data_IF_545408109153
#
_entry.id   IF_545408109153
#
_cell.length_a   1.000
_cell.length_b   1.000
_cell.length_c   1.000
_cell.angle_alpha   90.00
_cell.angle_beta   90.00
_cell.angle_gamma   90.00
#
_symmetry.space_group_name_H-M   'P 1'
#
loop_
_entity.id
_entity.type
_entity.pdbx_description
1 polymer ?
#
# COMPACT_ATOMS: atom_id res chain seq x y z
N UNK A 1 28.37 -12.99 26.08
CA UNK A 1 27.91 -11.69 25.59
C UNK A 1 27.47 -11.72 24.10
N UNK A 2 26.99 -13.56 23.39
CA UNK A 2 26.72 -14.21 22.16
C UNK A 2 25.26 -13.74 22.22
N UNK A 3 24.60 -13.69 22.86
CA UNK A 3 22.85 -13.84 22.83
C UNK A 3 22.21 -12.61 22.14
N UNK A 4 23.06 -11.56 21.92
CA UNK A 4 22.19 -10.11 21.66
C UNK A 4 21.89 -10.03 19.98
N UNK A 5 23.32 -10.78 18.97
CA UNK A 5 23.60 -10.95 18.12
C UNK A 5 22.74 -11.25 17.21
N UNK A 6 22.41 -13.18 17.31
CA UNK A 6 21.14 -13.67 16.86
C UNK A 6 20.13 -13.15 17.01
N UNK A 7 19.79 -12.69 17.95
CA UNK A 7 18.19 -11.82 18.09
C UNK A 7 18.39 -10.66 17.10
N UNK A 8 19.21 -9.57 17.18
CA UNK A 8 19.36 -8.61 16.35
C UNK A 8 19.17 -8.98 14.67
N UNK A 9 20.24 -9.86 14.36
CA UNK A 9 19.92 -10.73 12.80
C UNK A 9 18.48 -11.42 12.59
N UNK A 10 18.14 -12.08 13.39
CA UNK A 10 16.28 -12.29 13.33
C UNK A 10 15.50 -10.71 13.20
N UNK A 11 15.64 -9.83 13.72
CA UNK A 11 15.14 -8.91 13.38
C UNK A 11 15.45 -8.17 11.85
N UNK A 12 16.72 -8.33 11.50
CA UNK A 12 16.73 -7.75 10.35
C UNK A 12 16.57 -8.79 8.85
N UNK A 13 16.32 -9.86 9.14
CA UNK A 13 15.32 -10.61 8.58
C UNK A 13 14.07 -10.52 8.43
N UNK A 14 13.04 -10.18 9.38
CA UNK A 14 12.26 -9.90 9.42
C UNK A 14 12.03 -8.73 9.00
N UNK A 15 12.58 -7.47 9.57
CA UNK A 15 12.77 -6.01 8.48
C UNK A 15 12.64 -6.62 7.20
N UNK A 16 13.57 -7.32 6.20
CA UNK A 16 13.33 -7.62 4.97
C UNK A 16 12.18 -8.06 4.72
N UNK A 17 11.58 -9.26 5.14
CA UNK A 17 10.41 -9.64 4.60
C UNK A 17 9.40 -8.58 4.79
N UNK A 18 9.14 -7.62 5.93
CA UNK A 18 8.61 -6.79 5.94
C UNK A 18 8.55 -6.00 4.74
N UNK A 19 9.49 -5.49 4.72
CA UNK A 19 9.77 -4.51 3.00
C UNK A 19 8.92 -4.94 1.84
N UNK A 20 9.33 -6.65 2.34
CA UNK A 20 8.93 -7.10 0.56
C UNK A 20 7.07 -7.23 1.06
N UNK A 21 6.72 -7.68 1.87
CA UNK A 21 5.43 -7.06 1.91
C UNK A 21 4.76 -5.86 1.94
N UNK A 22 5.42 -4.74 2.54
CA UNK A 22 4.84 -3.66 2.05
C UNK A 22 5.30 -2.94 0.32
N UNK A 23 6.10 -3.62 0.02
CA UNK A 23 6.09 -3.43 -1.81
C UNK A 23 5.37 -4.40 -2.33
N UNK A 24 4.90 -5.29 -2.11
CA UNK A 24 3.80 -6.10 -2.63
C UNK A 24 2.57 -5.90 -2.35
N UNK A 25 2.31 -5.37 -1.00
CA UNK A 25 0.86 -4.56 -1.20
C UNK A 25 0.48 -3.15 -1.42
N UNK A 26 1.79 -2.32 -1.79
CA UNK A 26 2.04 -0.97 -2.70
C UNK A 26 1.61 -1.25 -4.03
N UNK A 27 2.33 -2.65 -4.48
CA UNK A 27 1.86 -3.09 -5.98
C UNK A 27 0.18 -3.10 -5.99
N UNK A 28 -0.29 -3.43 -5.15
CA UNK A 28 -2.14 -4.09 -5.36
C UNK A 28 -3.23 -2.80 -5.51
N UNK A 29 -2.09 -1.65 -3.93
CA UNK A 29 -3.17 -0.53 -4.29
C UNK A 29 -2.98 -0.05 -5.50
N UNK A 30 -1.55 0.05 -6.05
CA UNK A 30 -1.59 0.92 -7.31
C UNK A 30 -2.50 0.23 -8.45
N UNK A 31 -2.03 -1.20 -8.56
CA UNK A 31 -3.46 -2.28 -9.45
C UNK A 31 -5.03 -1.47 -9.54
N UNK A 32 -5.31 -1.44 -8.00
CA UNK A 32 -6.68 -1.67 -7.36
C UNK A 32 -7.45 -0.31 -8.01
N UNK A 33 -6.42 1.26 -7.72
CA UNK A 33 -6.76 2.67 -7.99
C UNK A 33 -6.85 2.85 -9.65
N UNK A 34 -5.96 1.90 -10.29
CA UNK A 34 -5.64 2.29 -11.68
C UNK A 34 -6.80 1.42 -12.41
N UNK A 35 -7.53 0.57 -11.85
CA UNK A 35 -8.70 -0.12 -12.28
C UNK A 35 -9.99 0.60 -11.74
N UNK A 36 -9.98 1.18 -10.98
CA UNK A 36 -10.75 2.05 -10.34
C UNK A 36 -10.95 2.83 -11.37
N UNK A 37 -9.98 3.83 -11.77
CA UNK A 37 -9.44 4.82 -12.58
C UNK A 37 -10.23 4.45 -14.04
N UNK A 38 -9.76 3.30 -14.45
CA UNK A 38 -10.54 3.03 -15.88
C UNK A 38 -11.87 2.70 -15.67
N UNK A 39 -12.33 2.07 -14.87
CA UNK A 39 -13.81 1.96 -15.09
C UNK A 39 -14.70 2.76 -14.66
N UNK A 40 -14.28 4.30 -13.77
CA UNK A 40 -15.13 5.36 -13.11
C UNK A 40 -14.81 6.05 -15.10
N UNK A 41 -13.72 6.22 -15.55
CA UNK A 41 -13.80 6.90 -16.81
C UNK A 41 -13.98 6.31 -17.97
N UNK A 42 -15.00 5.23 -17.98
CA UNK A 42 -15.83 4.48 -18.78
C UNK A 42 -16.66 4.66 -18.45
N UNK A 43 -17.41 4.55 -16.59
CA UNK A 43 -18.81 4.78 -16.64
C UNK A 43 -19.10 6.26 -16.77
N UNK A 44 -18.19 7.52 -16.84
CA UNK A 44 -18.42 8.84 -17.19
C UNK A 44 -18.77 8.66 -18.56
N UNK A 45 -18.05 8.48 -19.17
CA UNK A 45 -17.78 8.57 -20.85
C UNK A 45 -19.28 7.90 -21.42
N UNK A 46 -19.43 6.26 -20.99
CA UNK A 46 -21.10 6.09 -21.40
C UNK A 46 -21.79 6.78 -21.10
N UNK A 47 -22.08 7.48 -19.58
CA UNK A 47 -23.15 8.36 -18.75
C UNK A 47 -23.26 9.24 -19.73
N UNK A 48 -22.52 10.06 -20.70
CA UNK A 48 -22.09 11.20 -21.44
C UNK A 48 -22.75 11.47 -22.67
N UNK A 49 -22.41 9.94 -22.91
CA UNK A 49 -22.86 9.43 -24.61
C UNK A 49 -24.26 9.57 -24.27
N UNK A 50 -24.83 8.36 -23.46
CA UNK A 50 -26.08 8.36 -22.97
C UNK A 50 -26.98 9.44 -23.20
N UNK A 51 -26.62 10.85 -22.49
CA UNK A 51 -27.36 11.38 -22.33
C UNK A 51 -27.26 12.49 -23.80
N UNK A 52 -26.42 12.53 -24.48
CA UNK A 52 -25.60 13.23 -25.54
C UNK A 52 -27.28 12.61 -26.65
N UNK A 53 -27.43 11.12 -26.54
CA UNK A 53 -28.22 10.15 -27.61
C UNK A 53 -29.70 10.28 -27.08
N UNK A 54 -29.96 10.74 -25.94
CA UNK A 54 -31.05 10.66 -25.50
C UNK A 54 -31.83 12.30 -25.85
N UNK A 55 -30.78 13.64 -26.10
CA UNK A 55 -31.43 14.17 -26.70
C UNK A 55 -31.45 14.77 -27.86
N UNK A 56 -31.13 14.12 -28.69
CA UNK A 56 -31.35 14.09 -30.46
C UNK A 56 -32.36 14.29 -31.05
N UNK A 57 -32.60 15.24 -31.84
CA UNK A 57 -34.36 15.36 -32.28
C UNK A 57 -34.08 15.32 -33.78
N UNK A 58 -32.82 14.47 -34.07
CA UNK A 58 -32.73 14.51 -35.95
C UNK A 58 -33.03 13.28 -36.24
N UNK A 59 -34.13 12.64 -36.51
CA UNK A 59 -34.23 11.20 -36.92
C UNK A 59 -35.87 11.31 -37.84
N UNK A 60 -35.76 10.88 -38.91
CA UNK A 60 -36.46 11.14 -40.10
C UNK A 60 -37.78 10.38 -40.45
N UNK A 61 -37.39 9.11 -39.28
CA UNK A 61 -38.76 8.03 -39.31
C UNK A 61 -39.05 7.19 -38.58
N UNK A 62 -39.63 6.16 -37.97
CA UNK A 62 -40.33 5.70 -36.82
C UNK A 62 -39.36 4.67 -37.04
N UNK A 63 -38.54 4.39 -37.91
CA UNK A 63 -37.76 3.08 -37.83
C UNK A 63 -36.49 3.74 -37.34
N UNK A 64 -35.40 4.41 -37.58
CA UNK A 64 -34.63 5.18 -36.91
C UNK A 64 -34.89 5.69 -35.48
N UNK A 65 -36.07 5.78 -35.44
CA UNK A 65 -36.51 6.33 -33.58
C UNK A 65 -36.27 4.50 -32.97
N UNK A 66 -36.57 3.69 -33.72
CA UNK A 66 -36.64 2.47 -32.99
C UNK A 66 -35.01 2.13 -32.16
N UNK A 67 -34.31 2.47 -33.69
CA UNK A 67 -32.52 2.35 -33.57
C UNK A 67 -32.01 3.33 -32.93
N UNK A 68 -32.51 4.20 -32.43
CA UNK A 68 -32.14 4.89 -31.86
C UNK A 68 -32.07 4.48 -30.34
N UNK A 69 -33.34 4.31 -30.17
CA UNK A 69 -34.25 3.93 -28.75
C UNK A 69 -33.37 2.49 -28.16
N UNK A 70 -33.06 1.63 -28.82
CA UNK A 70 -32.11 0.40 -29.11
C UNK A 70 -30.88 0.73 -28.52
N UNK A 71 -30.09 1.61 -29.39
CA UNK A 71 -28.72 2.23 -29.25
C UNK A 71 -28.64 2.74 -27.85
N UNK A 72 -29.43 3.59 -27.54
CA UNK A 72 -29.62 4.39 -26.09
C UNK A 72 -29.43 3.20 -24.97
N UNK A 73 -30.57 2.75 -24.91
CA UNK A 73 -30.79 1.58 -24.14
C UNK A 73 -29.59 0.54 -23.72
N UNK A 74 -28.41 0.26 -24.85
CA UNK A 74 -26.92 -0.11 -25.03
C UNK A 74 -26.39 0.46 -24.02
N UNK A 75 -26.75 1.75 -24.24
CA UNK A 75 -25.55 2.49 -23.74
C UNK A 75 -25.90 2.46 -22.20
N UNK A 76 -26.97 2.96 -21.79
CA UNK A 76 -27.49 2.90 -20.87
C UNK A 76 -27.30 2.11 -19.88
N UNK A 77 -27.28 0.77 -20.30
CA UNK A 77 -26.93 -0.83 -19.98
C UNK A 77 -25.85 -0.41 -19.55
N UNK A 78 -24.96 -0.27 -20.32
CA UNK A 78 -22.99 -0.42 -20.39
C UNK A 78 -22.96 0.63 -19.42
N UNK A 79 -23.31 1.96 -19.40
CA UNK A 79 -22.94 2.70 -17.91
C UNK A 79 -23.42 2.20 -16.71
N UNK A 80 -24.88 1.45 -17.14
CA UNK A 80 -24.91 1.20 -15.37
C UNK A 80 -24.37 0.06 -15.01
N UNK A 81 -23.62 -0.96 -16.02
CA UNK A 81 -23.10 -1.68 -15.10
C UNK A 81 -21.27 -1.14 -15.52
N UNK A 82 -20.76 -0.51 -16.33
CA UNK A 82 -19.49 0.09 -15.74
C UNK A 82 -19.62 0.95 -14.29
N UNK A 83 -20.95 1.77 -14.06
CA UNK A 83 -20.82 2.38 -12.57
C UNK A 83 -20.78 1.25 -11.65
N UNK A 84 -21.50 0.02 -11.42
CA UNK A 84 -21.75 -1.14 -10.64
C UNK A 84 -20.18 -1.73 -10.46
N UNK A 85 -19.12 -1.74 -11.34
CA UNK A 85 -17.62 -2.59 -11.67
C UNK A 85 -17.12 -1.02 -11.18
N UNK A 86 -17.38 -0.20 -11.27
CA UNK A 86 -16.37 1.48 -10.63
C UNK A 86 -16.76 1.47 -9.19
N UNK A 87 -17.68 0.95 -8.85
CA UNK A 87 -17.88 1.33 -7.03
C UNK A 87 -17.45 -0.47 -6.78
N UNK A 88 -17.19 -1.42 -7.22
CA UNK A 88 -17.00 -2.86 -6.82
C UNK A 88 -15.60 -2.59 -6.83
N UNK A 89 -14.96 -1.86 -7.76
CA UNK A 89 -13.07 -1.55 -7.95
C UNK A 89 -12.93 -0.60 -6.93
N UNK A 90 -13.60 0.85 -6.50
CA UNK A 90 -13.40 1.15 -5.14
C UNK A 90 -13.45 0.60 -4.19
N UNK A 91 -14.41 -0.33 -4.25
CA UNK A 91 -14.38 -0.97 -2.24
C UNK A 91 -13.18 -1.63 -2.70
N UNK A 92 -12.42 -2.72 -3.82
CA UNK A 92 -11.43 -3.10 -4.08
C UNK A 92 -9.87 -2.04 -3.27
N UNK A 93 -10.18 -1.18 -3.57
CA UNK A 93 -9.18 -0.04 -3.53
C UNK A 93 -8.48 0.72 -2.56
N UNK A 94 -9.92 0.17 -1.65
CA UNK A 94 -10.10 0.81 -0.76
C UNK A 94 -9.65 -0.20 0.64
N UNK A 95 -9.69 -1.42 0.46
CA UNK A 95 -9.86 -2.46 0.93
C UNK A 95 -8.15 -2.93 0.76
N UNK A 96 -6.95 -2.83 -0.40
CA UNK A 96 -6.01 -2.41 0.16
C UNK A 96 -5.39 -1.30 0.43
N UNK A 97 -5.09 0.00 0.26
CA UNK A 97 -5.26 0.85 1.16
C UNK A 97 -5.13 0.21 2.45
N UNK A 98 -6.29 -0.10 3.08
CA UNK A 98 -6.18 -0.64 4.47
C UNK A 98 -5.13 -1.61 4.70
N UNK A 99 -4.81 -2.89 3.67
CA UNK A 99 -3.88 -3.93 4.04
C UNK A 99 -2.77 -2.94 3.87
N UNK A 100 -2.33 -2.16 3.14
CA UNK A 100 -1.06 -1.60 3.19
C UNK A 100 -0.63 -1.32 4.46
N UNK A 101 -1.78 0.03 5.08
CA UNK A 101 -1.33 0.83 6.11
C UNK A 101 -1.64 -0.57 7.18
N UNK A 102 -1.60 -1.66 6.94
CA UNK A 102 -1.34 -2.56 8.05
C UNK A 102 0.18 -3.00 7.80
N UNK A 103 0.53 -3.48 7.09
CA UNK A 103 1.76 -3.65 6.51
C UNK A 103 2.80 -2.09 6.64
N UNK A 104 2.66 -1.36 6.75
CA UNK A 104 3.27 -0.11 7.25
C UNK A 104 3.92 -0.62 8.78
N UNK A 105 2.64 -0.16 9.24
CA UNK A 105 2.44 -0.49 11.27
C UNK A 105 3.00 -1.80 11.48
N UNK A 106 2.94 -2.59 10.97
CA UNK A 106 3.90 -4.09 10.80
C UNK A 106 5.23 -4.04 10.80
N UNK A 107 6.13 -3.04 10.07
CA UNK A 107 7.38 -3.05 9.26
C UNK A 107 7.68 -1.83 10.36
N UNK A 108 7.13 -0.62 10.55
CA UNK A 108 7.21 0.60 11.61
C UNK A 108 7.83 -0.49 13.01
N UNK A 109 6.70 -1.36 13.62
CA UNK A 109 6.84 -1.94 14.84
C UNK A 109 8.25 -3.12 15.01
N UNK A 110 8.46 -3.49 13.48
CA UNK A 110 9.90 -4.03 13.81
C UNK A 110 11.25 -3.00 13.60
N UNK A 111 10.93 -1.99 13.19
CA UNK A 111 11.88 -1.00 12.89
C UNK A 111 12.25 -0.45 14.33
N UNK A 112 11.33 -0.16 15.06
CA UNK A 112 11.75 0.45 16.49
C UNK A 112 12.61 -0.43 17.49
N UNK A 113 11.37 -1.76 16.88
CA UNK A 113 12.29 -2.69 17.74
C UNK A 113 13.88 -2.89 17.22
N UNK A 114 14.46 -2.94 15.98
CA UNK A 114 15.65 -3.15 15.64
C UNK A 114 16.52 -2.01 16.45
N UNK A 115 15.83 -0.88 16.24
CA UNK A 115 16.58 0.15 16.97
C UNK A 115 16.92 0.39 18.10
N UNK A 116 15.90 -0.07 18.62
CA UNK A 116 16.17 -0.34 20.07
C UNK A 116 17.25 -0.98 20.41
N UNK A 117 16.87 -2.51 19.73
CA UNK A 117 18.26 -3.50 20.19
C UNK A 117 19.29 -2.97 19.64
N UNK A 118 19.63 -2.33 18.44
CA UNK A 118 20.94 -1.69 17.95
C UNK A 118 21.39 -0.50 19.50
N UNK A 119 20.59 0.31 19.91
CA UNK A 119 20.84 1.39 20.61
C UNK A 119 21.41 0.29 22.06
N UNK A 120 20.83 -0.06 22.67
CA UNK A 120 21.01 -1.55 23.85
C UNK A 120 22.11 -1.93 23.62
N UNK A 121 22.32 -2.04 22.24
CA UNK A 121 24.20 -3.33 22.11
C UNK A 121 25.13 -1.72 21.86
N UNK A 122 24.63 -0.76 21.64
CA UNK A 122 26.04 0.51 21.29
C UNK A 122 26.35 0.74 22.73
N UNK A 123 25.36 0.95 23.73
CA UNK A 123 25.57 0.83 25.07
C UNK A 123 26.34 -0.11 25.82
N UNK A 124 25.51 -1.03 25.69
CA UNK A 124 26.56 -2.11 26.22
C UNK A 124 27.75 -2.44 26.01
N UNK A 125 28.33 -1.68 24.65
CA UNK A 125 29.62 -2.21 24.29
C UNK A 125 30.81 -0.64 24.79
N UNK A 126 29.83 0.61 24.95
CA UNK A 126 30.60 1.64 25.23
C UNK A 126 31.12 1.54 26.88
N UNK A 127 30.05 0.91 27.99
CA UNK A 127 30.08 0.24 29.54
C UNK A 127 31.29 -0.43 29.34
N UNK A 128 31.29 -1.74 28.66
CA UNK A 128 31.94 -2.29 28.65
C UNK A 128 33.34 -2.08 28.41
N UNK A 129 33.79 -0.77 27.80
CA UNK A 129 35.17 -0.12 27.09
C UNK A 129 35.49 0.65 28.50
N UNK A 130 34.71 1.33 29.05
CA UNK A 130 34.74 2.33 30.37
C UNK A 130 35.28 1.08 31.18
N UNK A 131 34.16 0.26 31.42
CA UNK A 131 34.91 -0.69 32.86
C UNK A 131 36.18 -1.47 32.23
N UNK A 132 36.71 -1.54 31.17
CA UNK A 132 37.71 -2.34 31.12
C UNK A 132 38.45 -1.22 30.86
N UNK A 133 38.77 -0.04 30.88
CA UNK A 133 40.39 1.11 30.90
C UNK A 133 40.25 1.43 32.46
N UNK A 134 39.03 1.53 33.01
CA UNK A 134 39.12 1.42 34.96
C UNK A 134 39.72 0.47 35.15
N UNK A 135 39.66 -0.23 35.02
CA UNK A 135 40.62 -1.39 35.48
C UNK A 135 41.41 -1.60 35.41
N UNK A 136 42.27 -1.78 33.54
CA UNK A 136 43.53 -1.09 33.64
C UNK A 136 44.17 0.30 34.46
N UNK A 137 43.65 1.24 34.48
CA UNK A 137 43.68 2.17 35.25
C UNK A 137 44.22 2.00 36.69
N UNK A 138 43.71 0.91 37.35
CA UNK A 138 43.73 0.56 38.74
C UNK A 138 44.58 -0.18 38.43
N UNK A 139 44.93 -1.35 37.62
CA UNK A 139 46.10 -2.45 37.61
C UNK A 139 47.53 -1.44 36.93
N UNK A 140 47.30 -0.51 36.37
CA UNK A 140 49.12 0.55 36.65
C UNK A 140 48.92 1.17 37.46
N UNK A 141 47.81 1.82 38.64
CA UNK A 141 48.50 2.50 40.12
C UNK A 141 48.94 1.70 41.09
N UNK A 142 48.39 0.33 40.83
CA UNK A 142 48.49 -1.22 42.06
C UNK A 142 50.02 -1.25 42.00
N UNK A 143 51.31 -1.06 40.84
CA UNK A 143 52.36 -1.37 40.43
C UNK A 143 53.64 -0.28 40.78
N UNK A 144 52.84 0.71 41.20
CA UNK A 144 53.91 2.07 41.48
C UNK A 144 53.91 1.71 43.02
#
# INVERSE_FOLDING_TARGET
MKGNTGRTRRLERLMRVRNVARLAALEKVSSAELAFARLSGVARRSSALAADYAGRPDVPDAAGLQNLRAYHGGIAQLSADAARSSAAARQSADAEQVRLAHAERSRDLVEQRLTADRQAAARARTSAQIAAQTHLARSLNNKR
#
